data_IF_349142710367
#
_entry.id   IF_349142710367
#
_cell.length_a   1.000
_cell.length_b   1.000
_cell.length_c   1.000
_cell.angle_alpha   90.00
_cell.angle_beta   90.00
_cell.angle_gamma   90.00
#
_symmetry.space_group_name_H-M   'P 1'
#
loop_
_entity.id
_entity.type
_entity.pdbx_description
1 polymer ?
#
# COMPACT_ATOMS: atom_id res chain seq x y z
N UNK A 1 15.81 6.08 -4.48
CA UNK A 1 15.95 6.71 -5.85
C UNK A 1 14.03 7.53 -5.87
N UNK A 2 14.51 8.14 -6.29
CA UNK A 2 13.40 9.81 -5.69
C UNK A 2 13.46 10.04 -7.46
N UNK A 3 12.15 9.62 -7.92
CA UNK A 3 11.79 10.10 -9.38
C UNK A 3 11.17 11.07 -9.18
N UNK A 4 11.44 12.21 -9.88
CA UNK A 4 10.78 13.51 -10.10
C UNK A 4 10.37 13.86 -11.62
N UNK A 5 8.92 13.87 -11.65
CA UNK A 5 8.33 14.14 -13.37
C UNK A 5 8.82 15.35 -13.71
N UNK A 6 9.93 15.55 -14.97
CA UNK A 6 10.17 16.75 -15.49
C UNK A 6 9.26 17.06 -16.99
N UNK A 7 9.04 17.97 -16.62
CA UNK A 7 8.66 19.05 -17.71
C UNK A 7 9.06 18.73 -18.86
N UNK A 8 8.49 18.64 -20.27
CA UNK A 8 8.69 18.86 -21.61
C UNK A 8 7.98 18.77 -22.57
N UNK A 9 6.76 19.04 -23.44
CA UNK A 9 7.25 19.43 -24.46
C UNK A 9 5.57 19.90 -25.14
N UNK A 10 5.84 21.17 -25.59
CA UNK A 10 4.88 22.06 -25.79
C UNK A 10 5.46 22.28 -27.43
N UNK A 11 4.18 22.05 -28.39
CA UNK A 11 4.57 22.50 -30.23
C UNK A 11 3.93 21.79 -30.89
N UNK A 12 3.43 21.40 -31.44
CA UNK A 12 3.32 21.70 -33.01
C UNK A 12 1.88 20.62 -33.43
N UNK A 13 0.77 21.62 -33.84
CA UNK A 13 0.42 21.58 -35.41
C UNK A 13 -1.15 21.54 -35.27
N UNK A 14 -1.74 22.81 -35.66
CA UNK A 14 -2.73 22.66 -36.85
C UNK A 14 -2.78 22.37 -37.73
N UNK A 15 -3.95 21.53 -37.94
CA UNK A 15 -5.22 21.68 -39.39
C UNK A 15 -5.90 20.31 -39.11
N UNK A 16 -6.99 20.82 -39.54
CA UNK A 16 -7.93 20.22 -40.23
C UNK A 16 -9.40 20.07 -39.73
N UNK A 17 -10.35 20.92 -39.59
CA UNK A 17 -11.87 20.42 -39.16
C UNK A 17 -12.15 19.74 -40.20
N UNK A 18 -13.00 18.62 -40.29
CA UNK A 18 -14.19 18.14 -41.30
C UNK A 18 -15.09 17.30 -40.25
N UNK A 19 -16.25 18.47 -40.47
CA UNK A 19 -17.50 18.20 -39.36
C UNK A 19 -17.94 16.78 -40.47
N UNK A 20 -17.99 15.81 -39.63
CA UNK A 20 -18.74 14.75 -39.79
C UNK A 20 -20.17 14.52 -38.82
N UNK A 21 -21.62 15.14 -39.36
CA UNK A 21 -22.72 15.04 -38.46
C UNK A 21 -22.57 13.41 -38.25
N UNK A 22 -22.01 13.19 -37.21
CA UNK A 22 -22.89 11.92 -36.37
C UNK A 22 -24.22 12.07 -35.87
N UNK A 23 -25.25 11.71 -36.72
CA UNK A 23 -26.51 11.51 -35.84
C UNK A 23 -26.21 10.49 -35.04
N UNK A 24 -25.81 10.41 -33.91
CA UNK A 24 -26.12 9.28 -32.92
C UNK A 24 -27.53 9.25 -32.43
N UNK A 25 -28.44 8.38 -32.69
CA UNK A 25 -29.82 7.90 -31.93
C UNK A 25 -29.32 7.31 -30.49
N UNK A 26 -28.71 7.97 -29.84
CA UNK A 26 -29.03 7.56 -28.24
C UNK A 26 -30.39 6.95 -27.88
N UNK A 27 -30.50 5.74 -28.20
CA UNK A 27 -31.81 5.21 -27.64
C UNK A 27 -31.69 5.30 -26.28
N UNK A 28 -31.91 6.30 -24.92
CA UNK A 28 -32.01 6.79 -23.76
C UNK A 28 -33.02 5.00 -23.42
N UNK A 29 -32.12 4.51 -23.04
CA UNK A 29 -32.41 3.01 -22.09
C UNK A 29 -33.03 2.72 -20.98
N UNK A 30 -34.19 3.85 -20.73
CA UNK A 30 -34.48 3.66 -19.33
C UNK A 30 -34.31 2.80 -19.02
N UNK A 31 -33.99 2.19 -17.72
CA UNK A 31 -34.27 1.09 -16.93
C UNK A 31 -35.14 1.70 -16.11
N UNK A 32 -36.06 0.98 -16.21
CA UNK A 32 -37.16 0.86 -15.12
C UNK A 32 -36.67 0.16 -13.93
N UNK A 33 -36.94 0.72 -13.19
CA UNK A 33 -36.17 -0.08 -11.60
C UNK A 33 -37.14 -0.59 -11.06
N UNK A 34 -37.50 -1.68 -11.22
CA UNK A 34 -38.96 -1.96 -10.65
C UNK A 34 -38.83 -1.96 -9.24
N UNK A 35 -39.59 -1.72 -8.14
CA UNK A 35 -39.27 -1.09 -7.00
C UNK A 35 -39.25 -2.04 -6.01
N UNK A 36 -37.21 -2.45 -5.99
CA UNK A 36 -36.68 -2.94 -5.15
C UNK A 36 -36.69 -2.14 -3.99
N UNK A 37 -36.93 -2.68 -2.98
CA UNK A 37 -36.73 -2.00 -1.45
C UNK A 37 -35.47 -2.01 -1.41
N UNK A 38 -34.57 -0.94 -1.95
CA UNK A 38 -33.15 -0.46 -1.15
C UNK A 38 -33.14 -0.85 0.53
N UNK A 39 -33.06 -1.94 0.75
CA UNK A 39 -32.50 -1.84 2.16
C UNK A 39 -31.21 -0.60 2.52
N UNK A 40 -31.96 0.39 3.15
CA UNK A 40 -31.39 1.46 3.49
C UNK A 40 -30.58 1.62 4.99
N UNK A 41 -28.90 0.98 4.49
CA UNK A 41 -28.48 1.23 5.72
C UNK A 41 -28.35 2.43 6.62
N UNK A 42 -28.80 2.54 7.75
CA UNK A 42 -29.63 3.42 8.83
C UNK A 42 -27.78 3.80 9.50
N UNK A 43 -26.66 2.59 9.39
CA UNK A 43 -25.49 2.81 10.17
C UNK A 43 -26.11 2.36 11.71
N UNK A 44 -27.29 2.21 12.02
CA UNK A 44 -27.43 1.72 13.47
C UNK A 44 -26.88 0.48 13.71
N UNK A 45 -25.86 0.18 14.77
CA UNK A 45 -25.59 -1.11 14.98
C UNK A 45 -25.98 -1.98 16.44
N UNK A 46 -27.17 -2.75 16.57
CA UNK A 46 -27.73 -3.49 17.23
C UNK A 46 -26.67 -4.14 17.67
N UNK A 47 -26.08 -3.76 19.23
CA UNK A 47 -25.02 -4.26 19.66
C UNK A 47 -25.23 -5.41 20.73
N UNK A 48 -26.00 -4.94 21.00
CA UNK A 48 -26.84 -6.33 22.24
C UNK A 48 -27.55 -7.39 21.42
N UNK A 49 -26.92 -7.94 20.21
CA UNK A 49 -27.54 -8.32 19.38
C UNK A 49 -26.59 -9.04 19.59
N UNK A 50 -26.95 -10.98 19.81
CA UNK A 50 -26.29 -11.98 20.03
C UNK A 50 -25.04 -12.57 18.61
N UNK A 51 -25.40 -12.42 17.58
CA UNK A 51 -25.16 -12.21 16.04
C UNK A 51 -23.61 -11.21 16.76
N UNK A 52 -24.10 -10.29 16.56
CA UNK A 52 -23.55 -8.68 16.86
C UNK A 52 -21.74 -9.04 17.82
N UNK A 53 -22.55 -9.70 18.98
CA UNK A 53 -21.46 -10.23 19.77
C UNK A 53 -20.54 -11.24 19.31
N UNK A 54 -21.00 -12.45 19.12
CA UNK A 54 -20.18 -13.71 18.29
C UNK A 54 -19.31 -13.73 17.65
N UNK A 55 -20.10 -12.23 16.39
CA UNK A 55 -18.97 -12.03 15.45
C UNK A 55 -18.06 -11.20 15.91
N UNK A 56 -17.86 -10.28 16.70
CA UNK A 56 -17.65 -9.02 17.40
C UNK A 56 -15.94 -10.36 18.15
N UNK A 57 -16.23 -11.18 19.13
CA UNK A 57 -15.27 -12.05 19.57
C UNK A 57 -14.56 -12.54 18.60
N UNK A 58 -15.18 -13.12 17.56
CA UNK A 58 -14.65 -13.81 16.61
C UNK A 58 -13.43 -13.03 15.84
N UNK A 59 -13.92 -11.73 15.58
CA UNK A 59 -13.21 -10.61 14.79
C UNK A 59 -12.12 -9.88 15.70
N UNK A 60 -12.33 -9.95 16.85
CA UNK A 60 -11.19 -9.30 17.92
C UNK A 60 -10.26 -10.40 17.86
N UNK A 61 -10.33 -11.90 18.27
CA UNK A 61 -9.31 -12.95 17.85
C UNK A 61 -8.36 -12.81 16.47
N UNK A 62 -9.07 -12.81 15.43
CA UNK A 62 -8.26 -12.57 14.11
C UNK A 62 -7.44 -11.50 14.35
N UNK A 63 -8.02 -10.04 14.47
CA UNK A 63 -7.41 -9.11 14.61
C UNK A 63 -6.22 -9.34 15.47
N UNK A 64 -6.09 -9.85 16.70
CA UNK A 64 -4.88 -9.99 17.68
C UNK A 64 -4.13 -10.85 16.88
N UNK A 65 -4.33 -11.51 16.43
CA UNK A 65 -3.50 -12.75 15.81
C UNK A 65 -2.68 -11.86 14.15
N UNK A 66 -3.06 -11.44 14.05
CA UNK A 66 -3.02 -10.30 13.17
C UNK A 66 -1.67 -9.48 13.44
N UNK A 67 -2.00 -9.04 14.49
CA UNK A 67 -1.31 -7.35 15.26
C UNK A 67 0.20 -8.51 15.79
N UNK A 68 -0.23 -9.46 16.56
CA UNK A 68 0.76 -10.34 16.63
C UNK A 68 2.27 -10.32 15.86
N UNK A 69 1.62 -11.12 14.37
CA UNK A 69 1.97 -11.67 13.08
C UNK A 69 2.78 -10.58 12.65
N UNK A 70 2.28 -8.87 12.89
CA UNK A 70 2.67 -7.93 12.22
C UNK A 70 3.92 -7.35 13.03
N UNK A 71 3.57 -7.09 14.40
CA UNK A 71 4.81 -6.99 15.81
C UNK A 71 5.89 -7.84 15.01
N UNK A 72 5.92 -9.46 14.66
CA UNK A 72 6.94 -10.24 14.41
C UNK A 72 7.91 -9.76 12.83
N UNK A 73 7.04 -9.25 12.50
CA UNK A 73 7.28 -8.85 10.47
C UNK A 73 8.13 -7.18 10.88
N UNK A 74 7.23 -6.78 11.86
CA UNK A 74 7.99 -5.16 11.67
C UNK A 74 9.75 -4.96 12.13
N UNK A 75 10.22 -6.59 13.01
CA UNK A 75 11.08 -6.15 13.95
C UNK A 75 12.03 -6.57 12.62
N UNK A 76 11.63 -7.15 11.15
CA UNK A 76 12.66 -7.00 9.57
C UNK A 76 13.35 -8.35 10.47
N UNK A 77 14.81 -8.30 9.84
CA UNK A 77 15.77 -9.67 10.30
C UNK A 77 15.84 -9.98 11.92
N UNK A 78 16.28 -10.93 12.09
CA UNK A 78 16.97 -11.60 13.14
C UNK A 78 17.61 -10.65 14.15
N UNK A 79 17.40 -10.88 15.55
CA UNK A 79 17.91 -10.11 16.56
C UNK A 79 19.62 -10.14 15.97
N UNK A 80 20.39 -11.15 16.03
CA UNK A 80 21.81 -11.00 15.92
C UNK A 80 21.87 -10.02 14.63
N UNK A 81 21.33 -10.16 13.53
CA UNK A 81 21.72 -9.50 12.24
C UNK A 81 21.43 -8.16 12.45
N UNK A 82 20.45 -7.60 13.22
CA UNK A 82 19.54 -6.22 13.90
C UNK A 82 20.94 -5.71 14.51
N UNK A 83 21.02 -6.08 15.71
CA UNK A 83 22.87 -6.08 16.27
C UNK A 83 23.77 -5.25 15.41
N UNK A 84 24.03 -6.66 14.78
CA UNK A 84 25.21 -6.49 13.55
C UNK A 84 24.87 -5.20 12.92
N UNK A 85 23.90 -4.35 12.78
CA UNK A 85 23.15 -3.40 11.60
C UNK A 85 23.46 -1.83 12.69
N UNK A 86 23.14 -2.26 13.98
CA UNK A 86 23.27 -1.49 14.87
C UNK A 86 25.00 -1.18 14.90
N UNK A 87 25.34 -2.04 15.77
CA UNK A 87 26.62 -1.93 16.15
C UNK A 87 27.61 -1.23 15.08
N UNK A 88 27.14 -1.12 13.38
CA UNK A 88 27.63 -0.49 12.64
C UNK A 88 27.31 1.07 12.54
N UNK A 89 26.57 1.58 13.60
CA UNK A 89 25.84 2.63 13.60
C UNK A 89 25.01 3.09 12.38
N UNK A 90 23.97 2.53 11.91
CA UNK A 90 23.31 1.99 10.44
C UNK A 90 21.68 2.01 11.52
N UNK A 91 20.88 2.97 10.58
CA UNK A 91 19.78 2.97 11.22
C UNK A 91 18.95 1.49 10.70
N UNK A 92 17.98 0.96 11.48
CA UNK A 92 17.21 0.16 10.70
C UNK A 92 15.88 0.74 9.77
N UNK A 93 15.61 0.58 8.91
CA UNK A 93 14.72 0.39 7.83
C UNK A 93 13.48 1.43 8.45
N UNK A 94 13.47 1.12 9.45
CA UNK A 94 11.84 1.89 9.77
C UNK A 94 12.07 3.16 10.42
N UNK A 95 13.54 3.26 11.21
CA UNK A 95 13.85 4.41 11.42
C UNK A 95 14.54 5.57 10.66
N UNK A 96 14.87 4.88 9.24
CA UNK A 96 15.60 5.68 8.26
C UNK A 96 13.91 6.09 7.48
N UNK A 97 12.65 5.43 7.78
CA UNK A 97 11.65 6.16 6.96
C UNK A 97 11.11 7.39 8.12
N UNK A 98 11.35 6.90 9.31
CA UNK A 98 10.75 7.82 9.93
C UNK A 98 11.01 8.96 10.34
N UNK A 99 12.69 8.95 9.86
CA UNK A 99 13.85 10.49 9.51
C UNK A 99 13.67 10.74 8.57
N UNK A 100 12.69 9.86 7.51
CA UNK A 100 12.74 10.76 5.94
C UNK A 100 11.20 11.47 5.92
N UNK A 101 10.35 10.86 7.08
CA UNK A 101 8.67 12.04 6.80
C UNK A 101 8.63 12.68 7.51
N UNK A 102 7.93 13.95 6.89
CA UNK A 102 7.21 14.65 7.53
C UNK A 102 7.03 14.68 9.21
N UNK A 103 7.74 15.17 10.49
CA UNK A 103 6.32 14.85 11.73
C UNK A 103 5.51 15.42 11.57
N UNK A 104 4.85 14.57 12.48
CA UNK A 104 3.18 14.29 12.76
C UNK A 104 2.70 14.11 11.52
N UNK A 105 3.47 12.90 10.29
CA UNK A 105 1.88 12.83 9.02
C UNK A 105 2.20 11.12 9.25
N UNK A 106 1.49 10.68 9.01
CA UNK A 106 1.18 9.18 8.81
C UNK A 106 2.17 8.79 7.49
N UNK A 107 2.62 7.17 7.88
CA UNK A 107 3.30 6.56 7.12
C UNK A 107 2.43 5.28 6.83
N UNK A 108 2.05 5.33 5.25
CA UNK A 108 0.89 4.10 4.66
C UNK A 108 2.11 2.93 4.11
N UNK A 109 2.42 1.94 5.09
CA UNK A 109 3.05 0.82 5.09
C UNK A 109 2.24 -0.20 3.82
N UNK A 110 2.14 -0.22 2.62
CA UNK A 110 1.83 -1.39 2.34
C UNK A 110 2.63 -2.94 2.15
N UNK A 111 1.42 -3.65 1.78
CA UNK A 111 2.21 -5.22 1.86
C UNK A 111 2.76 -5.83 2.77
N UNK A 112 2.97 -5.30 4.07
CA UNK A 112 3.71 -5.91 5.13
C UNK A 112 3.81 -7.30 5.41
N UNK A 113 2.71 -8.19 4.97
CA UNK A 113 2.99 -9.34 5.45
C UNK A 113 3.70 -10.15 4.16
N UNK A 114 4.11 -9.34 2.86
CA UNK A 114 5.21 -10.01 1.65
C UNK A 114 6.34 -10.82 2.08
N UNK A 115 5.88 -12.17 2.00
CA UNK A 115 6.93 -12.87 2.40
C UNK A 115 6.54 -13.61 3.18
N UNK A 116 5.86 -13.58 3.94
CA UNK A 116 5.30 -14.65 5.00
C UNK A 116 4.79 -16.19 5.11
N UNK A 117 5.83 -17.02 5.01
CA UNK A 117 5.68 -18.51 5.55
C UNK A 117 5.87 -18.98 3.66
N UNK A 118 6.49 -17.89 2.93
CA UNK A 118 6.33 -18.35 1.51
C UNK A 118 8.11 -18.98 1.08
N UNK A 119 8.56 -19.15 2.05
CA UNK A 119 10.28 -19.46 1.80
C UNK A 119 10.50 -20.22 3.12
N UNK A 120 11.85 -21.40 3.05
CA UNK A 120 12.24 -21.73 4.50
C UNK A 120 12.57 -20.62 5.31
N UNK A 121 13.41 -19.79 4.49
CA UNK A 121 13.78 -18.79 5.50
C UNK A 121 12.60 -17.66 5.85
N UNK A 122 13.19 -16.76 6.86
CA UNK A 122 12.10 -15.58 7.22
C UNK A 122 12.78 -14.65 6.56
N UNK A 123 11.80 -14.06 5.22
CA UNK A 123 11.71 -12.84 4.41
C UNK A 123 10.40 -11.85 5.00
N UNK A 124 11.30 -11.82 6.25
CA UNK A 124 9.52 -10.53 7.01
C UNK A 124 9.65 -9.37 5.68
N UNK A 125 8.51 -8.94 5.44
CA UNK A 125 8.17 -7.54 4.48
C UNK A 125 9.00 -7.47 3.14
N UNK A 126 8.88 -9.27 2.70
CA UNK A 126 9.63 -9.15 1.57
C UNK A 126 11.26 -8.84 1.23
N UNK A 127 11.73 -8.09 2.74
CA UNK A 127 13.29 -7.57 2.52
C UNK A 127 13.02 -5.98 1.96
N UNK A 128 12.19 -5.39 1.34
CA UNK A 128 11.65 -4.10 1.40
C UNK A 128 10.85 -3.71 2.13
N UNK A 129 10.57 -2.24 2.66
CA UNK A 129 9.59 -1.98 3.38
C UNK A 129 8.92 -1.07 2.08
N UNK A 130 7.75 -0.73 1.44
CA UNK A 130 6.84 -0.15 0.68
C UNK A 130 6.25 0.94 1.51
N UNK A 131 5.75 1.92 0.99
CA UNK A 131 4.48 2.79 1.51
C UNK A 131 4.22 4.10 0.86
N UNK A 132 3.51 4.54 1.45
CA UNK A 132 3.41 6.49 0.98
C UNK A 132 3.55 7.11 2.18
N UNK A 133 4.15 7.62 2.05
CA UNK A 133 4.71 9.03 3.34
C UNK A 133 4.40 10.45 2.73
N UNK A 134 4.25 11.62 3.78
CA UNK A 134 4.51 12.64 3.21
C UNK A 134 6.59 12.95 3.26
N UNK A 135 7.24 13.85 2.40
CA UNK A 135 8.61 14.40 2.66
C UNK A 135 8.41 15.49 1.86
N UNK A 136 8.84 16.92 2.61
CA UNK A 136 8.48 17.84 2.50
C UNK A 136 7.37 18.04 2.05
N UNK A 137 6.51 18.24 2.50
CA UNK A 137 5.37 18.35 1.88
C UNK A 137 4.15 17.62 0.67
N UNK A 138 5.28 17.16 0.07
CA UNK A 138 4.96 15.84 -1.19
C UNK A 138 4.56 14.54 -0.65
N UNK A 139 3.67 14.31 -1.20
CA UNK A 139 3.03 12.66 -0.95
C UNK A 139 3.74 11.80 -1.76
N UNK A 140 4.75 10.98 -1.02
CA UNK A 140 6.02 9.53 -2.18
C UNK A 140 5.53 8.83 -2.10
N UNK A 141 5.84 7.90 -3.15
CA UNK A 141 6.18 6.76 -2.81
C UNK A 141 6.94 5.97 -2.26
N UNK A 142 7.55 5.36 -1.18
CA UNK A 142 8.41 4.78 -0.37
C UNK A 142 9.20 3.34 -0.89
N UNK A 143 10.43 3.20 -1.16
CA UNK A 143 11.10 2.15 -0.96
C UNK A 143 12.03 2.05 -0.44
N UNK A 144 12.13 1.33 0.64
CA UNK A 144 13.35 1.06 1.86
C UNK A 144 13.57 -0.32 1.81
N UNK A 145 14.97 -0.78 1.12
CA UNK A 145 15.34 -1.86 1.68
C UNK A 145 16.06 -2.13 2.96
N UNK A 146 15.72 -3.21 3.56
CA UNK A 146 16.21 -3.55 4.85
C UNK A 146 17.37 -4.73 4.76
N UNK A 147 18.31 -4.38 5.03
CA UNK A 147 19.73 -5.07 4.85
C UNK A 147 19.94 -5.93 6.23
N UNK A 148 18.75 -6.13 7.17
CA UNK A 148 18.78 -6.87 8.34
C UNK A 148 18.43 -8.03 7.84
N UNK A 149 17.27 -8.23 6.76
CA UNK A 149 16.55 -9.48 6.16
C UNK A 149 17.84 -10.20 5.00
N UNK A 150 18.33 -10.91 5.26
CA UNK A 150 19.27 -11.71 4.27
C UNK A 150 20.23 -11.14 3.66
N UNK A 151 20.35 -10.00 4.43
CA UNK A 151 21.53 -8.53 3.66
C UNK A 151 21.08 -7.76 2.71
N UNK A 152 19.76 -7.67 2.59
CA UNK A 152 19.36 -6.80 1.56
C UNK A 152 19.08 -7.62 0.89
N UNK A 153 19.32 -8.87 0.44
CA UNK A 153 19.80 -9.80 -1.04
C UNK A 153 18.05 -9.64 -1.82
N UNK A 154 17.77 -9.67 -3.25
CA UNK A 154 16.21 -9.86 -3.78
C UNK A 154 15.75 -11.16 -3.70
N UNK A 155 14.84 -11.38 -3.31
CA UNK A 155 13.74 -12.51 -3.54
C UNK A 155 13.04 -12.02 -4.78
N UNK A 156 12.36 -13.39 -5.11
CA UNK A 156 11.05 -13.20 -6.00
C UNK A 156 9.94 -12.26 -5.63
N UNK A 157 10.03 -12.52 -4.42
CA UNK A 157 8.48 -11.59 -3.85
C UNK A 157 8.77 -10.35 -4.00
N UNK A 158 10.32 -9.95 -3.27
CA UNK A 158 11.33 -8.93 -3.34
C UNK A 158 10.80 -7.76 -4.75
N UNK A 159 10.99 -8.22 -6.30
CA UNK A 159 10.80 -7.98 -6.83
C UNK A 159 9.12 -7.59 -7.27
N UNK A 160 8.15 -8.22 -6.85
CA UNK A 160 7.09 -8.74 -7.07
C UNK A 160 6.62 -7.05 -6.21
N UNK A 161 7.17 -6.75 -4.97
CA UNK A 161 6.63 -5.75 -4.21
C UNK A 161 6.92 -4.61 -4.74
N UNK A 162 8.15 -4.73 -5.27
CA UNK A 162 8.99 -3.46 -6.21
C UNK A 162 8.94 -2.62 -6.74
N UNK A 163 8.18 -3.72 -7.90
CA UNK A 163 7.14 -3.10 -9.26
C UNK A 163 5.83 -3.15 -8.80
N UNK A 164 5.27 -3.65 -7.89
CA UNK A 164 3.98 -3.01 -7.44
C UNK A 164 3.87 -1.45 -6.75
N UNK A 165 5.34 -1.39 -6.14
CA UNK A 165 5.30 -0.29 -5.76
C UNK A 165 4.90 0.92 -6.80
N UNK A 166 5.78 0.61 -7.45
CA UNK A 166 6.59 1.44 -8.83
C UNK A 166 5.09 1.54 -9.21
N UNK A 167 4.08 0.73 -9.94
CA UNK A 167 3.11 0.59 -10.82
C UNK A 167 2.02 1.54 -9.68
N UNK A 168 2.03 1.78 -7.90
CA UNK A 168 0.98 2.42 -7.50
C UNK A 168 1.59 3.95 -7.58
N UNK A 169 2.99 4.46 -7.45
CA UNK A 169 3.63 5.58 -8.03
C UNK A 169 3.13 5.87 -9.34
N UNK A 170 3.10 4.83 -10.86
CA UNK A 170 2.94 5.55 -11.80
C UNK A 170 1.34 5.68 -11.80
N UNK A 171 0.46 4.82 -10.84
CA UNK A 171 -1.17 5.19 -10.86
C UNK A 171 -1.81 6.52 -10.22
N UNK A 172 -0.92 7.18 -9.29
CA UNK A 172 -1.07 8.34 -8.33
C UNK A 172 -0.33 9.56 -8.65
N UNK A 173 0.67 9.71 -9.50
CA UNK A 173 1.64 10.54 -10.22
C UNK A 173 1.95 11.10 -9.16
#
# INVERSE_FOLDING_TARGET
>A
ILYFPGQMFSQLGRTLRRSAQVNSVFARRTMSFKNTQVNILDGTIAKDDVNYQTNSVAMKHILAELETKLAHIKLGGGEKARHKHVARKKLLVRDRIDALVDEGTPFLELSQLAGYKLYKDEVNCGGIVTGIGRVSGVECMIVANDATVKGGTYYPITVKKHLRAQEIAEQLH
#
